data_IF_788760241057
#
_entry.id   IF_788760241057
#
_cell.length_a   1.000
_cell.length_b   1.000
_cell.length_c   1.000
_cell.angle_alpha   90.00
_cell.angle_beta   90.00
_cell.angle_gamma   90.00
#
_symmetry.space_group_name_H-M   'P 1'
#
loop_
_entity.id
_entity.type
_entity.pdbx_description
1 polymer ?
#
# COMPACT_ATOMS: atom_id res chain seq x y z
N UNK A 1 2.69 -12.81 -8.12
CA UNK A 1 4.30 -11.52 -8.02
C UNK A 1 5.51 -11.62 -7.59
N UNK A 2 6.58 -11.52 -8.09
CA UNK A 2 7.59 -10.87 -7.45
C UNK A 2 7.61 -9.70 -6.99
N UNK A 3 8.21 -9.96 -5.91
CA UNK A 3 8.24 -8.47 -5.01
C UNK A 3 8.93 -7.04 -5.30
N UNK A 4 10.35 -8.08 -5.90
CA UNK A 4 11.25 -6.91 -6.97
C UNK A 4 10.32 -5.78 -8.23
N UNK A 5 9.48 -6.32 -8.65
CA UNK A 5 8.36 -5.84 -9.21
C UNK A 5 7.59 -4.31 -8.34
N UNK A 6 7.33 -5.60 -7.68
CA UNK A 6 5.85 -4.05 -7.02
C UNK A 6 7.15 -3.09 -6.03
N UNK A 7 8.22 -2.97 -5.65
CA UNK A 7 9.64 -2.54 -5.50
C UNK A 7 9.78 -1.32 -6.47
N UNK A 8 10.22 -1.77 -7.97
CA UNK A 8 10.38 -1.12 -8.51
C UNK A 8 8.93 -0.33 -9.43
N UNK A 9 7.72 -0.53 -9.27
CA UNK A 9 6.70 0.12 -9.66
C UNK A 9 7.05 1.26 -8.36
N UNK A 10 7.34 1.37 -6.95
CA UNK A 10 7.07 1.71 -5.90
C UNK A 10 8.31 3.43 -6.33
N UNK A 11 9.60 2.76 -6.53
CA UNK A 11 10.51 3.47 -6.96
C UNK A 11 9.87 4.53 -8.33
N UNK A 12 9.78 3.68 -9.59
CA UNK A 12 9.04 4.51 -10.60
C UNK A 12 8.02 5.75 -10.69
N UNK A 13 7.32 5.35 -9.45
CA UNK A 13 5.90 6.41 -8.89
C UNK A 13 6.44 6.86 -7.95
N UNK A 14 7.48 7.05 -7.65
CA UNK A 14 7.89 8.19 -6.01
C UNK A 14 6.94 7.76 -5.47
N UNK A 15 6.49 6.51 -5.00
CA UNK A 15 5.69 6.15 -3.83
C UNK A 15 6.03 4.99 -2.76
N UNK A 16 5.78 5.38 -1.63
CA UNK A 16 6.40 4.75 -0.19
C UNK A 16 5.65 3.41 -0.05
N UNK A 17 4.40 3.35 -0.34
CA UNK A 17 3.11 2.33 -0.31
C UNK A 17 2.62 1.78 -1.71
N UNK A 18 2.24 0.83 -1.68
CA UNK A 18 1.47 0.33 -2.66
C UNK A 18 0.28 -0.53 -2.69
N UNK A 19 -0.82 -0.22 -2.72
CA UNK A 19 -1.99 -1.52 -2.69
C UNK A 19 -2.02 -2.80 -3.17
N UNK A 20 -2.04 -4.08 -2.40
CA UNK A 20 -1.94 -5.30 -2.94
C UNK A 20 -3.31 -5.83 -2.80
N UNK A 21 -3.64 -6.04 -4.26
CA UNK A 21 -5.44 -6.34 -4.30
C UNK A 21 -5.51 -7.72 -4.94
N UNK A 22 -6.84 -8.07 -4.69
CA UNK A 22 -7.59 -9.19 -4.78
C UNK A 22 -7.80 -9.41 -6.58
N UNK A 23 -7.68 -10.05 -7.27
CA UNK A 23 -7.58 -10.14 -9.03
C UNK A 23 -8.88 -9.97 -9.35
N UNK A 24 -9.79 -10.74 -8.60
CA UNK A 24 -11.13 -11.25 -8.87
C UNK A 24 -12.20 -10.27 -8.93
N UNK A 25 -11.73 -9.34 -7.78
CA UNK A 25 -12.50 -7.94 -7.20
C UNK A 25 -11.87 -6.71 -7.26
N UNK A 26 -10.74 -6.78 -7.52
CA UNK A 26 -10.08 -5.45 -6.93
C UNK A 26 -10.50 -4.38 -5.62
N UNK A 27 -10.55 -5.61 -4.55
CA UNK A 27 -10.63 -4.79 -3.68
C UNK A 27 -8.79 -5.02 -2.85
N UNK A 28 -8.64 -4.09 -1.85
CA UNK A 28 -7.47 -3.95 -1.63
C UNK A 28 -7.20 -5.32 -0.21
N UNK A 29 -6.56 -5.72 -0.39
CA UNK A 29 -6.42 -6.98 0.58
C UNK A 29 -5.01 -6.90 1.90
N UNK A 30 -3.93 -5.96 1.16
CA UNK A 30 -3.01 -5.22 2.09
C UNK A 30 -2.35 -4.18 1.68
N UNK A 31 -1.25 -3.90 2.16
CA UNK A 31 -0.14 -3.06 1.34
C UNK A 31 1.43 -3.18 1.40
N UNK A 32 1.77 -3.11 1.00
CA UNK A 32 3.40 -3.28 1.09
C UNK A 32 3.96 -1.44 1.10
N UNK A 33 4.47 -1.28 2.46
CA UNK A 33 5.31 -0.35 2.55
C UNK A 33 6.75 -0.23 2.17
N UNK A 34 7.83 1.18 2.15
CA UNK A 34 9.13 0.85 2.44
C UNK A 34 9.57 0.32 3.63
N UNK A 35 8.82 0.42 4.94
CA UNK A 35 9.05 -0.37 5.70
C UNK A 35 9.42 -1.82 6.53
N UNK A 36 8.58 -2.31 5.52
CA UNK A 36 8.19 -3.53 4.87
C UNK A 36 9.42 -4.64 4.51
N UNK A 37 9.84 -3.29 4.18
CA UNK A 37 11.55 -4.00 3.02
C UNK A 37 12.55 -4.76 4.04
N UNK A 38 12.39 -3.52 5.36
CA UNK A 38 13.21 -3.87 6.45
C UNK A 38 13.92 -5.03 7.08
N UNK A 39 11.81 -5.21 7.02
CA UNK A 39 11.43 -7.23 7.39
C UNK A 39 12.30 -8.08 6.73
N UNK A 40 12.04 -7.52 5.40
CA UNK A 40 12.27 -8.65 4.27
C UNK A 40 13.47 -9.40 3.77
N UNK A 41 14.64 -8.36 4.86
CA UNK A 41 15.84 -8.22 4.95
C UNK A 41 16.57 -9.58 6.06
N UNK A 42 16.84 -10.22 5.78
CA UNK A 42 16.99 -11.59 6.51
C UNK A 42 19.09 -11.65 6.54
N UNK A 43 20.10 -11.72 7.68
CA UNK A 43 21.00 -11.63 7.92
C UNK A 43 22.14 -11.04 6.68
N UNK A 44 21.72 -9.73 6.27
CA UNK A 44 22.31 -8.92 5.34
C UNK A 44 22.09 -9.52 3.79
N UNK A 45 21.05 -9.75 3.92
CA UNK A 45 20.70 -9.86 2.28
C UNK A 45 18.93 -9.84 2.15
N UNK A 46 18.64 -9.22 1.07
CA UNK A 46 17.66 -8.64 0.57
C UNK A 46 17.17 -9.91 -0.23
N UNK A 47 15.75 -11.18 -0.03
CA UNK A 47 15.58 -12.29 -1.12
C UNK A 47 14.74 -11.60 -2.09
N UNK A 48 15.51 -11.83 -3.51
CA UNK A 48 15.33 -11.02 -4.23
C UNK A 48 14.08 -11.76 -5.30
N UNK A 49 13.77 -12.83 -4.70
CA UNK A 49 13.25 -14.02 -5.42
C UNK A 49 11.80 -14.50 -4.23
N UNK A 50 11.61 -13.83 -3.30
CA UNK A 50 10.57 -13.52 -2.17
C UNK A 50 9.19 -12.81 -3.24
N UNK A 51 8.07 -13.53 -3.34
CA UNK A 51 7.01 -12.87 -3.66
C UNK A 51 6.11 -12.35 -2.88
N UNK A 52 5.68 -11.32 -3.50
CA UNK A 52 4.37 -10.45 -2.55
C UNK A 52 3.47 -11.40 -1.51
N UNK A 53 3.38 -12.38 -2.09
CA UNK A 53 2.36 -13.09 -0.68
C UNK A 53 3.27 -13.75 0.61
N UNK A 54 4.57 -13.96 -0.04
CA UNK A 54 5.23 -14.42 1.20
C UNK A 54 5.25 -13.12 2.22
N UNK A 55 5.98 -12.27 1.08
CA UNK A 55 5.98 -10.67 2.31
C UNK A 55 5.21 -10.51 2.91
N UNK A 56 3.78 -10.64 2.41
CA UNK A 56 2.99 -10.00 3.82
C UNK A 56 2.90 -11.06 4.38
N UNK A 57 3.08 -12.13 4.20
CA UNK A 57 3.07 -13.00 5.29
C UNK A 57 3.74 -13.27 6.50
N UNK A 58 4.54 -12.65 6.79
CA UNK A 58 6.17 -12.36 7.59
C UNK A 58 5.64 -10.53 8.05
N UNK A 59 4.52 -9.45 7.52
CA UNK A 59 4.69 -8.51 7.90
C UNK A 59 3.93 -8.33 8.98
N UNK A 60 4.07 -7.42 9.73
CA UNK A 60 3.10 -6.86 10.75
C UNK A 60 2.09 -6.10 10.30
N UNK A 61 0.69 -6.64 9.95
CA UNK A 61 -0.54 -5.83 10.01
C UNK A 61 -0.41 -3.97 10.26
N UNK A 62 -0.73 -3.91 9.09
CA UNK A 62 -0.73 -2.15 9.13
C UNK A 62 -2.21 -1.60 8.71
N UNK A 63 -2.62 -1.16 9.14
CA UNK A 63 -3.99 -0.38 8.87
C UNK A 63 -4.39 0.07 7.62
N UNK A 64 -4.72 -0.58 6.75
CA UNK A 64 -5.41 0.39 5.53
C UNK A 64 -6.03 1.98 5.79
N UNK A 65 -5.60 2.61 4.64
CA UNK A 65 -6.25 4.14 4.96
C UNK A 65 -6.70 4.23 4.18
N UNK A 66 -7.87 4.68 3.53
CA UNK A 66 -8.40 4.81 2.41
C UNK A 66 -9.75 6.00 2.51
N UNK A 67 -9.90 6.47 1.47
CA UNK A 67 -11.24 7.90 1.63
C UNK A 67 -11.93 7.25 0.09
N UNK A 68 -13.04 8.07 0.44
CA UNK A 68 -14.24 8.24 -0.80
C UNK A 68 -13.70 9.22 -1.72
N UNK A 69 -15.02 9.00 -2.80
CA UNK A 69 -15.06 10.31 -3.86
C UNK A 69 -15.57 11.33 -3.18
N UNK A 70 -16.59 11.43 -2.62
CA UNK A 70 -17.48 12.48 -1.55
C UNK A 70 -16.69 13.14 -0.42
N UNK A 71 -15.70 12.22 -0.07
CA UNK A 71 -15.04 12.51 1.13
C UNK A 71 -14.63 14.22 0.54
N UNK A 72 -14.77 15.28 1.80
CA UNK A 72 -14.24 16.70 1.56
C UNK A 72 -12.83 16.64 1.46
N UNK A 73 -12.03 17.38 0.89
CA UNK A 73 -10.62 17.65 1.27
C UNK A 73 -10.18 17.78 2.68
N UNK A 74 -10.88 18.49 3.45
CA UNK A 74 -10.54 18.46 4.88
C UNK A 74 -10.75 17.30 5.56
N UNK A 75 -11.76 16.24 5.14
CA UNK A 75 -11.50 15.26 5.57
C UNK A 75 -10.46 14.46 5.47
N UNK A 76 -10.51 14.03 4.32
CA UNK A 76 -9.00 13.61 3.67
C UNK A 76 -7.79 14.04 4.30
N UNK A 77 -7.23 15.32 4.40
CA UNK A 77 -5.92 16.39 5.19
C UNK A 77 -6.14 16.00 6.42
N UNK A 78 -7.17 15.44 6.79
CA UNK A 78 -7.29 14.96 8.41
C UNK A 78 -6.99 13.31 8.45
N UNK A 79 -6.99 12.86 7.90
CA UNK A 79 -6.59 11.59 7.50
C UNK A 79 -5.18 11.62 7.52
N UNK A 80 -4.15 12.18 6.71
CA UNK A 80 -2.51 12.31 6.61
C UNK A 80 -2.55 12.90 7.96
N UNK A 81 -2.76 13.52 8.73
CA UNK A 81 -2.50 14.14 9.87
C UNK A 81 -2.32 13.80 10.98
N UNK A 82 -3.77 12.67 11.09
CA UNK A 82 -4.48 11.98 12.61
C UNK A 82 -3.56 10.34 12.79
N UNK A 83 -3.25 10.25 11.00
CA UNK A 83 -2.58 8.86 11.35
C UNK A 83 -1.51 8.86 10.46
N UNK A 84 -0.85 9.92 10.61
CA UNK A 84 0.86 10.06 10.36
C UNK A 84 1.37 9.12 8.96
N UNK A 85 0.32 9.28 7.93
CA UNK A 85 0.44 8.78 7.10
C UNK A 85 0.61 9.50 5.54
N UNK A 86 1.61 8.91 4.53
CA UNK A 86 2.07 9.30 4.08
C UNK A 86 1.12 9.42 2.25
N UNK A 87 0.27 8.55 2.36
CA UNK A 87 -0.51 8.33 1.18
C UNK A 87 -1.91 7.47 1.82
N UNK A 88 -2.54 7.38 0.82
CA UNK A 88 -4.27 7.07 1.25
C UNK A 88 -4.88 6.55 -0.26
N UNK A 89 -5.80 5.46 -0.32
CA UNK A 89 -6.10 4.36 -1.66
C UNK A 89 -7.76 5.54 -0.98
N UNK A 90 -7.99 5.85 -3.23
CA UNK A 90 -9.58 6.15 -2.92
C UNK A 90 -9.96 4.72 -3.50
N UNK A 91 -11.26 4.46 -2.53
CA UNK A 91 -11.88 3.22 -2.92
C UNK A 91 -13.25 3.10 -3.23
N UNK A 92 -13.87 2.97 -4.17
CA UNK A 92 -15.36 3.02 -4.49
C UNK A 92 -15.86 2.66 -3.19
N UNK A 93 -16.95 3.48 -2.95
CA UNK A 93 -17.94 3.36 -1.49
C UNK A 93 -19.01 2.24 -1.47
N UNK A 94 -19.68 1.90 -2.99
CA UNK A 94 -20.39 0.44 -3.16
C UNK A 94 -19.73 -0.65 -3.46
N UNK A 95 -18.70 -1.03 -3.73
CA UNK A 95 -17.85 -1.96 -4.85
C UNK A 95 -16.59 -2.64 -3.66
N UNK A 96 -16.34 -1.52 -2.93
CA UNK A 96 -14.96 -1.59 -2.19
C UNK A 96 -13.72 -2.04 -3.35
N UNK A 97 -14.00 -1.67 -4.23
CA UNK A 97 -12.90 -1.13 -5.58
C UNK A 97 -11.93 -0.22 -5.03
N UNK A 98 -10.23 -0.34 -5.10
CA UNK A 98 -9.08 0.40 -5.51
C UNK A 98 -9.68 1.09 -6.72
N UNK A 99 -9.85 2.71 -6.74
CA UNK A 99 -10.20 3.18 -7.92
C UNK A 99 -8.81 4.31 -7.91
N UNK A 100 -8.18 4.48 -7.09
CA UNK A 100 -6.75 5.41 -6.81
C UNK A 100 -5.97 5.66 -5.88
N UNK A 101 -4.71 6.21 -5.59
CA UNK A 101 -4.11 6.42 -4.89
C UNK A 101 -3.67 7.90 -4.70
N UNK A 102 -3.78 8.96 -3.72
CA UNK A 102 -3.40 10.18 -3.08
C UNK A 102 -1.99 10.16 -2.10
N UNK A 103 -1.30 10.87 -2.71
CA UNK A 103 0.15 11.12 -1.68
C UNK A 103 0.39 12.75 -1.43
N UNK A 104 0.52 12.71 -0.18
CA UNK A 104 1.37 14.50 0.39
C UNK A 104 2.88 14.04 -0.40
N UNK A 105 3.37 14.53 -1.10
CA UNK A 105 4.68 15.31 -1.12
C UNK A 105 5.55 16.23 -0.66
#
# INVERSE_FOLDING_TARGET
>A
MPLYIALHKMLMHHIETIAVCDEADMRIIDVISQGDLLHMENQGVYNTTMTVRSALTTKVNSPIYVFYQYDSLREIFTHFIRYHVCELFLVDHISGKLCGQLNVS
#
